data_IF_413364280267
#
_entry.id   IF_413364280267
#
_cell.length_a   1.000
_cell.length_b   1.000
_cell.length_c   1.000
_cell.angle_alpha   90.00
_cell.angle_beta   90.00
_cell.angle_gamma   90.00
#
_symmetry.space_group_name_H-M   'P 1'
#
loop_
_entity.id
_entity.type
_entity.pdbx_description
1 polymer ?
#
# COMPACT_ATOMS: atom_id res chain seq x y z
N UNK A 1 15.29 24.75 -10.85
CA UNK A 1 13.95 24.23 -9.70
C UNK A 1 13.88 22.64 -9.89
N UNK A 2 15.35 21.84 -9.93
CA UNK A 2 15.22 20.29 -9.72
C UNK A 2 16.44 20.02 -8.59
N UNK A 3 16.45 20.87 -7.65
CA UNK A 3 17.57 20.48 -6.67
C UNK A 3 17.08 20.35 -5.39
N UNK A 4 15.44 20.40 -5.07
CA UNK A 4 15.01 20.05 -3.81
C UNK A 4 14.43 19.03 -3.28
N UNK A 5 14.36 17.36 -4.24
CA UNK A 5 14.38 16.35 -4.60
C UNK A 5 15.50 15.73 -4.06
N UNK A 6 16.26 15.76 -4.36
CA UNK A 6 18.16 14.98 -4.02
C UNK A 6 18.68 14.75 -3.03
N UNK A 7 17.90 16.18 -2.62
CA UNK A 7 19.01 15.88 -1.15
C UNK A 7 18.46 15.14 0.14
N UNK A 8 16.90 14.76 0.06
CA UNK A 8 16.03 14.42 1.69
C UNK A 8 16.29 13.08 1.78
N UNK A 9 17.79 12.14 1.06
CA UNK A 9 18.14 10.58 1.56
C UNK A 9 18.74 10.53 2.65
N UNK A 10 19.15 11.53 3.89
CA UNK A 10 19.95 11.55 4.90
C UNK A 10 19.67 11.50 6.53
N UNK A 11 17.78 11.56 6.80
CA UNK A 11 16.97 11.86 7.46
C UNK A 11 15.56 11.23 7.78
N UNK A 12 15.08 10.58 8.41
CA UNK A 12 13.81 10.06 8.96
C UNK A 12 13.39 11.47 8.96
N UNK A 13 12.16 12.37 8.42
CA UNK A 13 11.80 13.08 9.09
C UNK A 13 10.72 13.39 9.78
N UNK A 14 10.06 13.62 11.16
CA UNK A 14 8.76 13.01 11.26
C UNK A 14 7.23 12.99 10.49
N UNK A 15 7.40 13.79 9.98
CA UNK A 15 6.46 14.21 8.94
C UNK A 15 5.77 13.27 7.67
N UNK A 16 7.20 12.32 7.27
CA UNK A 16 6.94 11.51 6.57
C UNK A 16 6.38 10.14 7.09
N UNK A 17 6.57 9.98 8.49
CA UNK A 17 5.81 8.45 8.71
C UNK A 17 4.52 9.12 9.07
N UNK A 18 3.89 10.32 9.54
CA UNK A 18 2.52 10.66 9.62
C UNK A 18 1.77 10.64 8.20
N UNK A 19 2.61 11.13 7.19
CA UNK A 19 1.69 10.99 5.85
C UNK A 19 1.88 9.43 5.29
N UNK A 20 2.41 8.39 5.83
CA UNK A 20 1.78 7.29 5.30
C UNK A 20 1.06 6.83 5.89
N UNK A 21 1.45 7.08 6.93
CA UNK A 21 -0.50 6.32 8.17
C UNK A 21 -1.58 6.74 7.80
N UNK A 22 -1.21 8.07 7.58
CA UNK A 22 -2.51 8.32 7.11
C UNK A 22 -3.44 8.42 5.34
N UNK A 23 -2.19 8.30 4.73
CA UNK A 23 -2.77 7.55 3.06
C UNK A 23 -3.33 5.85 3.86
N UNK A 24 -2.83 5.45 4.81
CA UNK A 24 -2.91 3.61 4.96
C UNK A 24 -4.34 3.76 5.83
N UNK A 25 -4.79 4.52 6.54
CA UNK A 25 -6.04 4.63 7.28
C UNK A 25 -6.77 5.49 6.27
N UNK A 26 -7.05 6.24 5.25
CA UNK A 26 -7.80 6.73 4.13
C UNK A 26 -7.57 5.30 3.25
N UNK A 27 -7.25 4.50 3.22
CA UNK A 27 -7.18 3.62 2.10
C UNK A 27 -8.06 2.35 2.66
N UNK A 28 -7.68 1.72 4.29
CA UNK A 28 -8.32 1.35 4.96
C UNK A 28 -10.02 1.55 4.89
N UNK A 29 -10.33 2.81 5.39
CA UNK A 29 -11.30 3.10 5.41
C UNK A 29 -11.79 2.83 3.93
N UNK A 30 -11.39 3.52 2.91
CA UNK A 30 -12.19 3.28 1.63
C UNK A 30 -12.04 2.09 1.45
N UNK A 31 -11.93 0.71 1.52
CA UNK A 31 -11.80 -0.58 1.04
C UNK A 31 -12.91 -1.31 2.19
N UNK A 32 -12.87 -0.49 3.49
CA UNK A 32 -13.88 -1.18 4.39
C UNK A 32 -15.70 -0.12 3.50
N UNK A 33 -15.39 0.58 3.09
CA UNK A 33 -16.60 1.16 2.70
C UNK A 33 -16.90 0.25 1.03
N UNK A 34 -16.02 0.30 0.37
CA UNK A 34 -16.41 -0.96 -0.50
C UNK A 34 -16.92 -2.14 -0.10
N UNK A 35 -16.24 -3.06 0.95
CA UNK A 35 -16.81 -4.16 1.31
C UNK A 35 -18.17 -3.94 1.60
N UNK A 36 -18.58 -2.86 2.47
CA UNK A 36 -19.80 -2.79 2.51
C UNK A 36 -21.06 -2.11 1.54
N UNK A 37 -20.37 -1.51 0.18
CA UNK A 37 -21.42 -0.60 -0.51
C UNK A 37 -20.92 -1.12 -1.98
N UNK A 38 -19.94 -2.43 -2.25
CA UNK A 38 -19.43 -2.36 -3.82
C UNK A 38 -19.49 -1.27 -4.32
N UNK A 39 -18.77 -0.01 -3.98
CA UNK A 39 -18.22 1.40 -4.94
C UNK A 39 -17.21 0.91 -5.29
N UNK A 40 -17.15 0.60 -6.50
CA UNK A 40 -15.91 -0.18 -7.37
C UNK A 40 -15.02 1.14 -6.97
N UNK A 41 -14.75 2.27 -6.86
CA UNK A 41 -13.44 3.19 -7.65
C UNK A 41 -13.39 3.68 -6.22
N UNK A 42 -13.73 3.01 -4.95
CA UNK A 42 -13.27 3.72 -3.59
C UNK A 42 -11.99 2.30 -3.67
N UNK A 43 -12.43 1.43 -4.08
CA UNK A 43 -11.68 0.37 -3.75
C UNK A 43 -10.41 0.78 -5.09
N UNK A 44 -10.30 1.18 -6.23
CA UNK A 44 -9.62 1.92 -6.87
C UNK A 44 -8.52 2.51 -5.90
N UNK A 45 -9.15 3.89 -5.55
CA UNK A 45 -8.74 5.11 -5.02
C UNK A 45 -8.03 4.41 -3.38
N UNK A 46 -8.22 3.11 -2.79
CA UNK A 46 -7.88 2.51 -1.74
C UNK A 46 -6.53 1.99 -2.48
N UNK A 47 -6.15 1.11 -3.56
CA UNK A 47 -5.10 0.75 -4.14
C UNK A 47 -4.19 1.86 -4.36
N UNK A 48 -4.23 2.76 -5.03
CA UNK A 48 -3.25 4.11 -5.40
C UNK A 48 -3.39 4.68 -3.93
N UNK A 49 -3.69 4.43 -2.93
CA UNK A 49 -3.04 4.79 -1.45
C UNK A 49 -2.23 4.19 -1.32
N UNK A 50 -2.77 2.82 -1.25
CA UNK A 50 -1.87 2.02 -0.41
C UNK A 50 -0.26 1.70 -1.29
N UNK A 51 -0.63 2.03 -2.80
CA UNK A 51 0.80 2.13 -3.26
C UNK A 51 2.03 3.27 -2.61
N UNK A 52 0.90 4.59 -3.04
CA UNK A 52 1.57 6.08 -1.88
C UNK A 52 2.23 5.79 -0.99
N UNK A 53 1.03 4.88 0.10
CA UNK A 53 1.76 5.10 1.53
C UNK A 53 3.19 3.55 1.60
N UNK A 54 3.23 2.72 0.40
CA UNK A 54 4.57 1.84 0.05
C UNK A 54 5.34 2.61 -0.01
N UNK A 55 5.07 3.76 -0.74
CA UNK A 55 6.26 4.49 -1.27
C UNK A 55 7.45 5.12 -0.04
N UNK A 56 6.56 5.16 1.43
CA UNK A 56 7.26 6.10 2.28
C UNK A 56 7.85 4.76 3.06
N UNK A 57 8.08 3.23 3.04
CA UNK A 57 8.62 2.53 3.34
C UNK A 57 9.78 1.82 2.18
N UNK A 58 10.91 2.43 2.08
CA UNK A 58 11.60 1.55 1.30
C UNK A 58 12.36 0.31 2.15
N UNK A 59 12.84 -0.23 1.39
CA UNK A 59 13.71 -1.87 1.91
C UNK A 59 14.18 -1.74 2.90
N UNK A 60 14.27 -2.89 3.99
CA UNK A 60 14.80 -2.86 5.26
C UNK A 60 13.93 -1.82 6.46
N UNK A 61 12.76 -0.95 5.90
CA UNK A 61 11.59 -0.30 6.68
C UNK A 61 10.58 -1.45 7.66
N UNK A 62 10.73 -1.33 8.76
CA UNK A 62 9.84 -2.14 9.77
C UNK A 62 8.48 -2.18 9.61
N UNK A 63 7.77 -1.20 9.07
CA UNK A 63 6.42 -1.39 8.75
C UNK A 63 6.00 -1.20 7.18
N UNK A 64 7.03 -1.91 6.11
CA UNK A 64 7.30 -1.93 5.04
C UNK A 64 6.53 -3.33 4.31
N UNK A 65 6.51 -4.76 5.75
CA UNK A 65 5.89 -6.17 5.30
C UNK A 65 3.98 -5.49 5.55
N UNK A 66 3.80 -4.76 6.51
CA UNK A 66 2.52 -4.23 7.06
C UNK A 66 1.81 -3.71 5.48
N UNK A 67 2.67 -3.02 5.02
CA UNK A 67 1.88 -2.15 3.82
C UNK A 67 1.95 -2.89 2.15
N UNK A 68 2.78 -3.81 2.32
CA UNK A 68 3.23 -4.66 1.34
C UNK A 68 1.76 -5.77 1.28
N UNK A 69 1.44 -6.12 2.36
CA UNK A 69 0.38 -6.73 3.28
C UNK A 69 -1.25 -5.94 2.72
N UNK A 70 -1.37 -4.84 2.75
CA UNK A 70 -2.50 -4.15 2.73
C UNK A 70 -2.71 -4.16 1.40
N UNK A 71 -1.76 -3.68 0.68
CA UNK A 71 -2.04 -3.52 -0.88
C UNK A 71 -2.03 -4.67 -1.91
N UNK A 72 -2.07 -6.02 -0.98
CA UNK A 72 -1.81 -7.32 -1.99
C UNK A 72 -3.49 -7.48 -1.15
N UNK A 73 -3.56 -7.41 -0.17
CA UNK A 73 -5.35 -7.47 0.15
C UNK A 73 -6.25 -6.63 -0.54
N UNK A 74 -6.05 -5.39 -0.88
CA UNK A 74 -6.94 -4.55 -1.82
C UNK A 74 -6.69 -4.77 -3.07
N UNK A 75 -5.44 -5.48 -3.61
CA UNK A 75 -5.62 -5.92 -5.14
C UNK A 75 -6.44 -7.51 -5.18
N UNK A 76 -6.55 -7.99 -3.72
CA UNK A 76 -7.22 -9.52 -3.85
C UNK A 76 -8.37 -9.27 -4.13
N UNK A 77 -8.84 -8.30 -3.14
CA UNK A 77 -10.32 -7.30 -3.41
C UNK A 77 -10.96 -7.13 -4.34
N UNK A 78 -9.98 -6.57 -5.37
CA UNK A 78 -10.56 -6.11 -6.62
C UNK A 78 -10.55 -7.43 -7.42
N UNK A 79 -9.76 -8.28 -7.79
CA UNK A 79 -9.65 -9.63 -8.23
C UNK A 79 -10.79 -10.29 -7.92
N UNK A 80 -11.40 -10.72 -6.73
CA UNK A 80 -12.54 -11.07 -6.35
C UNK A 80 -13.92 -10.38 -7.01
N UNK A 81 -13.97 -9.18 -7.12
CA UNK A 81 -14.77 -8.14 -7.75
C UNK A 81 -14.95 -8.34 -8.85
N UNK A 82 -14.13 -8.03 -10.23
CA UNK A 82 -13.72 -8.28 -11.55
C UNK A 82 -13.01 -8.84 -12.21
N UNK A 83 -11.94 -9.76 -11.75
CA UNK A 83 -11.96 -10.84 -12.75
C UNK A 83 -10.82 -10.64 -12.70
N UNK A 84 -9.81 -9.12 -12.78
CA UNK A 84 -8.57 -9.07 -13.41
C UNK A 84 -7.22 -10.39 -12.99
N UNK A 85 -6.94 -11.06 -13.54
CA UNK A 85 -5.90 -12.08 -13.27
C UNK A 85 -4.53 -11.05 -12.82
N UNK A 86 -4.08 -10.13 -13.62
CA UNK A 86 -3.24 -9.22 -12.74
C UNK A 86 -2.65 -8.59 -11.48
N UNK A 87 -4.35 -8.33 -11.18
CA UNK A 87 -4.37 -8.30 -9.83
C UNK A 87 -4.10 -9.17 -8.38
N UNK A 88 -4.33 -10.59 -8.82
CA UNK A 88 -3.94 -11.89 -8.38
C UNK A 88 -2.46 -12.22 -8.43
N UNK A 89 -2.15 -11.63 -9.77
CA UNK A 89 -0.60 -12.39 -9.81
C UNK A 89 0.47 -10.98 -8.75
N UNK A 90 0.02 -9.61 -9.04
CA UNK A 90 0.48 -8.64 -8.19
C UNK A 90 0.40 -8.96 -6.16
N UNK A 91 -1.11 -9.48 -6.23
CA UNK A 91 -1.14 -9.84 -4.98
C UNK A 91 0.23 -10.84 -4.41
N UNK A 92 0.23 -11.80 -5.07
CA UNK A 92 0.31 -12.78 -4.59
C UNK A 92 2.06 -12.35 -4.48
N UNK A 93 2.58 -12.08 -5.17
CA UNK A 93 4.60 -11.49 -5.15
C UNK A 93 3.92 -10.37 -4.42
N UNK A 94 2.96 -9.61 -3.95
CA UNK A 94 3.42 -8.28 -2.70
C UNK A 94 3.36 -9.47 -1.53
N UNK A 95 2.46 -10.34 -1.43
CA UNK A 95 2.37 -11.26 -0.27
C UNK A 95 3.60 -11.89 0.03
N UNK A 96 4.09 -12.67 -0.92
CA UNK A 96 5.37 -13.25 -1.14
C UNK A 96 6.46 -12.46 -0.09
N UNK A 97 6.79 -11.31 -1.04
CA UNK A 97 7.72 -9.67 -0.41
C UNK A 97 7.34 -9.82 0.98
N UNK A 98 6.21 -9.47 1.35
CA UNK A 98 5.61 -9.06 2.70
C UNK A 98 6.09 -10.60 3.53
N UNK A 99 5.96 -12.28 3.21
CA UNK A 99 6.65 -13.08 4.08
C UNK A 99 8.32 -13.01 3.96
N UNK A 100 8.89 -12.87 3.22
CA UNK A 100 10.77 -12.29 3.22
C UNK A 100 10.85 -11.47 4.06
N UNK A 101 10.07 -10.79 4.45
CA UNK A 101 10.45 -9.68 5.30
C UNK A 101 10.04 -10.02 7.26
N UNK A 102 9.58 -11.22 6.84
CA UNK A 102 9.47 -11.64 8.56
C UNK A 102 10.62 -12.48 8.66
N UNK A 103 10.75 -12.66 10.49
CA UNK A 103 11.73 -13.80 10.75
C UNK A 103 11.09 -15.22 10.83
N UNK A 104 11.25 -16.06 10.92
CA UNK A 104 10.78 -17.35 11.02
C UNK A 104 10.52 -17.62 12.13
#
# INVERSE_FOLDING_TARGET
AIDLHRVALALPSPGYSYQSLSLNNLAISLQARFNQRGVPSDLDEAIDLHHAALAFHPPGHSNRSSSLNNLAVALKDRFNHRGFLSDLDEAIDLHRAALALRPP
#
